data_IF_032317991366
#
_entry.id   IF_032317991366
#
_cell.length_a   1.000
_cell.length_b   1.000
_cell.length_c   1.000
_cell.angle_alpha   90.00
_cell.angle_beta   90.00
_cell.angle_gamma   90.00
#
_symmetry.space_group_name_H-M   'P 1'
#
loop_
_entity.id
_entity.type
_entity.pdbx_description
1 polymer ?
#
# COMPACT_ATOMS: atom_id res chain seq x y z
N UNK A 1 -12.43 -0.81 -3.93
CA UNK A 1 -11.62 -0.86 -2.50
C UNK A 1 -10.01 -1.59 -1.72
N UNK A 2 -8.92 -1.32 -2.08
CA UNK A 2 -8.31 -1.86 -1.52
C UNK A 2 -8.48 -2.27 0.40
N UNK A 3 -8.23 -3.16 1.10
CA UNK A 3 -7.97 -3.43 2.04
C UNK A 3 -6.67 -4.28 2.66
N UNK A 4 -6.05 -3.47 3.91
CA UNK A 4 -5.15 -4.07 4.59
C UNK A 4 -5.44 -4.27 5.79
N UNK A 5 -4.56 -5.73 5.88
CA UNK A 5 -5.33 -6.25 7.37
C UNK A 5 -4.08 -6.75 7.99
N UNK A 6 -3.63 -6.14 9.23
CA UNK A 6 -2.84 -6.13 10.20
C UNK A 6 -2.62 -7.93 10.73
N UNK A 7 -1.73 -8.98 10.31
CA UNK A 7 -1.74 -9.88 11.30
C UNK A 7 -1.20 -9.68 13.14
N UNK A 8 -2.11 -9.99 14.03
CA UNK A 8 -1.66 -9.68 14.90
C UNK A 8 -0.64 -10.69 15.94
N UNK A 9 -0.10 -11.71 15.39
CA UNK A 9 0.29 -12.96 15.62
C UNK A 9 -0.31 -14.28 16.32
N UNK A 10 -1.54 -13.83 16.78
CA UNK A 10 -2.44 -14.94 17.13
C UNK A 10 -3.58 -15.82 16.70
N UNK A 11 -3.65 -16.18 15.22
CA UNK A 11 -4.38 -16.27 14.33
C UNK A 11 -5.40 -15.50 14.01
N UNK A 12 -5.31 -14.09 14.66
CA UNK A 12 -6.37 -13.02 13.86
C UNK A 12 -6.24 -12.12 13.06
N UNK A 13 -7.05 -11.31 12.61
CA UNK A 13 -6.08 -10.07 11.67
C UNK A 13 -7.38 -9.05 11.62
N UNK A 14 -6.44 -7.78 12.37
CA UNK A 14 -7.27 -6.99 11.92
C UNK A 14 -7.26 -5.40 10.98
N UNK A 15 -8.28 -4.97 10.44
CA UNK A 15 -8.67 -4.28 9.54
C UNK A 15 -8.24 -2.90 10.00
N UNK A 16 -6.74 -2.81 8.95
CA UNK A 16 -6.08 -1.47 9.66
C UNK A 16 -6.28 -0.38 8.33
N UNK A 17 -7.11 -0.51 7.35
CA UNK A 17 -7.62 -0.12 6.06
C UNK A 17 -7.51 1.58 5.92
N UNK A 18 -8.11 2.04 6.90
CA UNK A 18 -8.15 3.41 7.67
C UNK A 18 -7.01 4.42 8.22
N UNK A 19 -6.53 3.70 9.03
CA UNK A 19 -5.60 4.13 10.27
C UNK A 19 -4.03 3.73 9.22
N UNK A 20 -4.15 3.00 8.13
CA UNK A 20 -2.82 3.07 7.21
C UNK A 20 -3.17 3.98 6.23
N UNK A 21 -3.79 4.65 5.93
CA UNK A 21 -4.45 5.58 5.08
C UNK A 21 -5.21 5.19 3.48
N UNK A 22 -4.96 3.92 3.45
CA UNK A 22 -5.38 2.94 1.93
C UNK A 22 -6.83 3.05 1.81
N UNK A 23 -7.56 3.85 2.65
CA UNK A 23 -8.53 4.08 2.00
C UNK A 23 -9.00 4.80 0.99
N UNK A 24 -7.79 5.59 0.88
CA UNK A 24 -7.52 6.48 -0.78
C UNK A 24 -7.16 5.90 -1.71
N UNK A 25 -7.14 4.68 -1.55
CA UNK A 25 -6.54 3.67 -2.67
C UNK A 25 -7.88 3.34 -3.74
N UNK A 26 -7.60 3.66 -5.10
CA UNK A 26 -8.57 3.48 -6.43
C UNK A 26 -7.97 3.04 -7.18
N UNK A 27 -9.13 2.91 -8.03
CA UNK A 27 -8.85 2.46 -9.63
C UNK A 27 -8.64 0.68 -9.70
N UNK A 28 -8.84 0.55 -11.12
CA UNK A 28 -8.94 -1.24 -11.22
C UNK A 28 -7.56 -1.62 -11.10
N UNK A 29 -6.83 -1.87 -9.56
CA UNK A 29 -5.74 -3.09 -9.82
C UNK A 29 -5.86 -4.43 -9.98
N UNK A 30 -4.88 -4.66 -11.37
CA UNK A 30 -4.75 -5.92 -12.31
C UNK A 30 -3.52 -6.11 -11.35
N UNK A 31 -3.04 -6.32 -10.70
CA UNK A 31 -1.79 -6.53 -9.81
C UNK A 31 -1.45 -5.59 -8.18
N UNK A 32 -0.40 -6.76 -7.73
CA UNK A 32 0.24 -6.09 -6.27
C UNK A 32 1.51 -6.72 -6.10
N UNK A 33 2.19 -5.85 -5.86
CA UNK A 33 3.67 -6.02 -5.48
C UNK A 33 4.26 -5.42 -3.87
N UNK A 34 4.58 -6.37 -3.36
CA UNK A 34 5.14 -5.98 -1.96
C UNK A 34 6.60 -5.92 -1.86
N UNK A 35 7.77 -4.59 -1.85
CA UNK A 35 8.91 -4.85 -2.32
C UNK A 35 9.20 -3.33 -1.32
N UNK A 36 10.38 -3.28 -1.50
CA UNK A 36 11.02 -1.98 -0.74
C UNK A 36 11.50 -1.56 -1.76
N UNK A 37 10.67 -0.28 -1.55
CA UNK A 37 11.05 0.67 -3.21
C UNK A 37 11.78 1.71 -3.06
N UNK A 38 12.07 2.27 -1.71
CA UNK A 38 13.31 3.26 -1.33
C UNK A 38 14.29 2.67 -0.70
N UNK A 39 14.33 1.52 -0.27
CA UNK A 39 15.20 0.58 0.32
C UNK A 39 15.70 1.43 1.53
N UNK A 40 14.65 1.74 2.55
CA UNK A 40 14.72 1.96 3.81
C UNK A 40 14.27 0.84 4.60
N UNK A 41 14.68 -0.48 4.33
CA UNK A 41 14.34 -1.74 4.96
C UNK A 41 12.58 -2.21 5.20
N UNK A 42 11.86 -1.02 4.85
CA UNK A 42 10.41 -1.87 5.10
C UNK A 42 9.57 -1.86 3.98
N UNK A 43 8.90 -3.20 4.10
CA UNK A 43 8.28 -3.24 2.88
C UNK A 43 7.71 -2.59 2.27
N UNK A 44 6.96 -1.88 1.50
CA UNK A 44 6.11 -0.63 0.50
C UNK A 44 5.05 -1.91 -0.50
N UNK A 45 3.99 -1.06 -0.60
CA UNK A 45 2.76 -1.65 -1.78
C UNK A 45 3.15 -0.75 -3.03
N UNK A 46 3.19 -1.85 -4.09
CA UNK A 46 2.74 -1.27 -5.51
C UNK A 46 1.62 -1.72 -6.24
N UNK A 47 1.00 -0.83 -6.87
CA UNK A 47 -0.41 -1.39 -7.49
C UNK A 47 -0.35 -1.17 -8.87
N UNK A 48 -0.73 -1.96 -9.86
CA UNK A 48 -0.72 -1.62 -11.29
C UNK A 48 -1.84 -1.57 -11.33
N UNK A 49 -2.79 -0.63 -12.26
CA UNK A 49 -4.07 -0.47 -12.41
C UNK A 49 -4.46 0.16 -13.84
N UNK A 50 -5.65 -0.78 -14.48
CA UNK A 50 -6.16 -0.70 -15.20
C UNK A 50 -6.99 0.80 -15.76
N UNK A 51 -6.54 1.25 -16.88
CA UNK A 51 -6.52 2.72 -17.45
C UNK A 51 -6.89 3.52 -16.11
N UNK A 52 -5.88 3.53 -15.61
CA UNK A 52 -5.94 4.83 -14.31
C UNK A 52 -4.16 4.59 -14.01
N UNK A 53 -3.78 5.75 -13.10
CA UNK A 53 -2.59 5.64 -12.49
C UNK A 53 -2.26 4.47 -11.57
N UNK A 54 -1.02 4.17 -11.79
CA UNK A 54 -0.26 2.97 -10.73
C UNK A 54 -0.04 3.72 -9.57
N UNK A 55 -0.29 3.28 -8.38
CA UNK A 55 -0.33 3.79 -6.91
C UNK A 55 1.28 2.77 -6.17
N UNK A 56 1.92 3.62 -5.87
CA UNK A 56 3.36 3.30 -4.97
C UNK A 56 3.40 3.71 -3.24
N UNK A 57 2.52 3.37 -2.62
CA UNK A 57 2.38 3.53 -1.32
C UNK A 57 3.52 3.03 -0.43
N UNK A 58 4.48 3.92 -0.08
CA UNK A 58 5.89 4.10 0.63
C UNK A 58 4.81 3.96 2.12
N UNK A 59 5.63 2.64 3.07
CA UNK A 59 5.38 2.34 4.35
C UNK A 59 6.69 3.81 5.02
N UNK A 60 5.72 4.24 6.27
CA UNK A 60 6.26 5.58 6.88
C UNK A 60 6.76 4.89 8.23
N UNK A 61 6.35 3.69 8.28
CA UNK A 61 7.31 2.80 9.53
C UNK A 61 6.30 3.09 10.91
N UNK A 62 5.40 4.30 10.98
CA UNK A 62 4.16 4.58 12.11
C UNK A 62 2.92 3.74 11.85
N UNK A 63 3.08 2.80 10.54
CA UNK A 63 1.85 2.00 10.79
C UNK A 63 0.87 2.50 9.39
N UNK A 64 1.25 4.27 8.73
CA UNK A 64 0.80 4.56 7.66
C UNK A 64 1.44 4.15 6.37
N UNK A 65 0.96 4.58 5.03
CA UNK A 65 1.24 4.39 4.08
C UNK A 65 0.72 6.30 3.22
N UNK A 66 2.12 5.95 2.23
CA UNK A 66 1.96 7.26 1.88
C UNK A 66 2.16 7.19 0.13
N UNK A 67 0.77 7.62 -0.42
CA UNK A 67 1.15 7.52 -2.08
C UNK A 67 1.81 8.56 -2.41
N UNK A 68 2.61 7.82 -3.36
CA UNK A 68 4.31 8.33 -4.00
C UNK A 68 4.49 8.34 -5.23
N UNK A 69 3.63 7.37 -6.19
CA UNK A 69 3.59 7.42 -7.36
C UNK A 69 4.28 8.56 -8.18
N UNK A 70 3.20 9.30 -8.24
CA UNK A 70 3.46 10.91 -8.91
C UNK A 70 4.61 11.23 -8.92
N UNK A 71 6.00 10.94 -7.79
CA UNK A 71 6.89 11.54 -7.48
C UNK A 71 8.17 10.79 -7.67
N UNK A 72 7.68 9.62 -8.06
CA UNK A 72 8.31 8.12 -8.28
C UNK A 72 8.53 7.51 -9.71
N UNK A 73 7.26 8.38 -10.79
CA UNK A 73 7.25 8.09 -11.89
C UNK A 73 6.86 6.98 -12.61
N UNK A 74 5.89 6.77 -11.54
CA UNK A 74 4.39 5.11 -11.63
C UNK A 74 4.07 5.40 -11.70
#
# INVERSE_FOLDING_TARGET
MATLYHNRGNGTFENVTLSAGLDKAYGNGLGVVCADFNNDGRIDIYVANDAMPNQLWINQGNGEFKDEAMIRGC
#
